data_IF_173740314222
#
_entry.id   IF_173740314222
#
_cell.length_a   1.000
_cell.length_b   1.000
_cell.length_c   1.000
_cell.angle_alpha   90.00
_cell.angle_beta   90.00
_cell.angle_gamma   90.00
#
_symmetry.space_group_name_H-M   'P 1'
#
loop_
_entity.id
_entity.type
_entity.pdbx_description
1 polymer ?
#
# COMPACT_ATOMS: atom_id res chain seq x y z
N UNK A 1 4.32 -9.40 11.91
CA UNK A 1 4.05 -8.38 10.46
C UNK A 1 3.29 -7.38 10.42
N UNK A 2 3.70 -6.57 10.03
CA UNK A 2 3.11 -5.05 9.76
C UNK A 2 2.12 -4.58 8.89
N UNK A 3 1.72 -3.87 9.22
CA UNK A 3 0.27 -3.31 8.47
C UNK A 3 1.01 -2.10 7.83
N UNK A 4 0.69 -2.26 6.13
CA UNK A 4 0.80 -1.34 5.48
C UNK A 4 0.17 -0.38 4.51
N UNK A 5 -0.29 0.74 4.48
CA UNK A 5 -1.33 1.35 3.31
C UNK A 5 -0.19 1.62 2.26
N UNK A 6 -0.53 0.80 0.74
CA UNK A 6 0.15 1.44 -0.19
C UNK A 6 -1.08 2.12 -1.57
N UNK A 7 -0.47 3.40 -2.05
CA UNK A 7 -1.16 3.80 -2.69
C UNK A 7 -0.39 4.04 -4.32
N UNK A 8 -0.80 3.52 -5.29
CA UNK A 8 -0.87 3.15 -6.66
C UNK A 8 -1.18 4.42 -7.13
N UNK A 9 -0.54 5.08 -8.19
CA UNK A 9 -1.28 6.00 -9.04
C UNK A 9 -0.75 5.69 -10.56
N UNK A 10 -1.79 4.83 -11.48
CA UNK A 10 -1.43 4.19 -12.40
C UNK A 10 -1.04 5.27 -13.53
N UNK A 11 -0.35 5.08 -14.44
CA UNK A 11 0.39 5.51 -15.79
C UNK A 11 -0.53 5.86 -16.40
N UNK A 12 -0.50 7.11 -17.18
CA UNK A 12 -1.49 7.33 -18.55
C UNK A 12 -1.88 6.09 -19.50
N UNK A 13 -0.26 5.28 -19.46
CA UNK A 13 -0.38 4.44 -20.82
C UNK A 13 -1.14 3.15 -20.35
N UNK A 14 -1.11 3.03 -18.79
CA UNK A 14 -1.76 1.78 -18.56
C UNK A 14 -3.10 1.48 -18.20
N UNK A 15 -3.53 2.96 -17.78
CA UNK A 15 -5.01 3.22 -17.24
C UNK A 15 -6.00 3.11 -18.97
N UNK A 16 -4.84 4.01 -19.62
CA UNK A 16 -5.78 3.74 -20.51
C UNK A 16 -5.82 2.40 -21.64
N UNK A 17 -4.74 1.87 -21.38
CA UNK A 17 -4.80 -0.02 -21.96
C UNK A 17 -5.73 -0.62 -21.14
N UNK A 18 -6.11 -0.60 -19.66
CA UNK A 18 -7.52 -1.24 -18.79
C UNK A 18 -8.24 -0.95 -19.67
N UNK A 19 -8.63 0.40 -20.13
CA UNK A 19 -10.36 0.85 -20.36
C UNK A 19 -10.36 0.60 -21.96
N UNK A 20 -9.30 0.47 -22.75
CA UNK A 20 -9.52 -0.13 -24.24
C UNK A 20 -8.95 -1.17 -24.48
N UNK A 21 -8.13 -2.14 -23.59
CA UNK A 21 -7.96 -3.10 -24.35
C UNK A 21 -8.38 -4.66 -24.06
N UNK A 22 -9.65 -4.89 -24.85
CA UNK A 22 -10.81 -5.87 -24.23
C UNK A 22 -10.12 -7.41 -23.90
N UNK A 23 -8.59 -7.28 -24.20
CA UNK A 23 -8.06 -8.54 -23.33
C UNK A 23 -7.60 -8.84 -22.36
N UNK A 24 -7.39 -7.17 -21.42
CA UNK A 24 -7.31 -7.34 -19.94
C UNK A 24 -8.74 -7.60 -19.14
N UNK A 25 -8.04 -8.19 -18.15
CA UNK A 25 -9.49 -8.56 -16.80
C UNK A 25 -9.71 -7.23 -16.64
N UNK A 26 -11.11 -6.70 -15.83
CA UNK A 26 -11.41 -5.73 -15.47
C UNK A 26 -11.06 -5.28 -14.25
N UNK A 27 -11.22 -6.82 -13.46
CA UNK A 27 -11.21 -7.28 -11.84
C UNK A 27 -9.82 -6.89 -11.42
N UNK A 28 -9.46 -5.40 -11.27
CA UNK A 28 -8.00 -5.17 -10.92
C UNK A 28 -7.92 -5.68 -9.12
N UNK A 29 -9.30 -5.99 -8.53
CA UNK A 29 -9.32 -6.50 -6.93
C UNK A 29 -8.48 -7.73 -7.50
N UNK A 30 -9.04 -9.20 -8.39
CA UNK A 30 -8.38 -10.06 -8.99
C UNK A 30 -6.72 -10.05 -9.15
N UNK A 31 -6.51 -9.16 -9.95
CA UNK A 31 -5.65 -9.31 -10.37
C UNK A 31 -4.09 -8.41 -9.52
N UNK A 32 -4.63 -7.54 -8.70
CA UNK A 32 -3.72 -7.38 -7.15
C UNK A 32 -3.72 -8.06 -6.23
N UNK A 33 -4.65 -8.92 -6.06
CA UNK A 33 -4.36 -10.22 -5.44
C UNK A 33 -3.46 -11.32 -5.60
N UNK A 34 -3.31 -11.47 -6.46
CA UNK A 34 -2.72 -12.71 -7.64
C UNK A 34 -1.30 -11.88 -7.64
N UNK A 35 -1.10 -10.71 -7.90
CA UNK A 35 0.23 -10.16 -7.25
C UNK A 35 1.32 -10.20 -6.21
N UNK A 36 0.39 -10.11 -4.96
CA UNK A 36 0.20 -10.06 -3.73
C UNK A 36 0.38 -11.43 -3.21
N UNK A 37 -0.18 -12.48 -3.60
CA UNK A 37 0.12 -13.48 -3.13
C UNK A 37 1.62 -14.61 -3.90
N UNK A 38 1.63 -13.56 -5.36
CA UNK A 38 2.66 -14.05 -5.72
C UNK A 38 4.11 -14.10 -4.85
N UNK A 39 3.97 -12.45 -4.25
CA UNK A 39 5.13 -12.38 -3.47
C UNK A 39 4.98 -12.82 -1.89
N UNK A 40 3.83 -13.74 -1.56
CA UNK A 40 3.46 -13.96 0.13
C UNK A 40 3.86 -12.64 1.05
N UNK A 41 2.58 -11.88 0.43
CA UNK A 41 2.13 -10.44 0.83
C UNK A 41 0.50 -10.82 1.06
N UNK A 42 -0.17 -10.25 2.03
CA UNK A 42 -1.52 -10.76 2.56
C UNK A 42 -2.25 -9.16 2.09
N UNK A 43 -3.00 -9.34 1.26
CA UNK A 43 -3.89 -8.10 0.62
C UNK A 43 -5.02 -8.13 1.74
N UNK A 44 -5.32 -7.60 2.58
CA UNK A 44 -6.33 -7.33 3.73
C UNK A 44 -7.78 -6.35 3.28
N UNK A 45 -7.04 -5.16 2.05
CA UNK A 45 -8.61 -4.76 1.59
C UNK A 45 -8.01 -3.70 0.42
N UNK A 46 -8.89 -3.32 -0.61
CA UNK A 46 -8.09 -2.75 -1.33
C UNK A 46 -9.74 -2.19 -1.80
N UNK A 47 -9.13 -0.27 -2.56
CA UNK A 47 -10.04 0.55 -2.53
C UNK A 47 -9.81 1.30 -3.91
N UNK A 48 -10.66 2.06 -4.51
CA UNK A 48 -10.46 3.31 -5.43
C UNK A 48 -10.81 4.47 -5.19
N UNK A 49 -9.69 5.28 -5.23
CA UNK A 49 -9.44 6.58 -4.94
C UNK A 49 -10.16 7.66 -5.29
N UNK A 50 -11.57 7.76 -5.73
CA UNK A 50 -12.00 8.71 -7.00
C UNK A 50 -11.41 10.44 -7.46
N UNK A 51 -10.74 11.19 -6.00
CA UNK A 51 -10.24 11.89 -6.04
C UNK A 51 -8.46 11.81 -6.13
N UNK A 52 -7.64 10.68 -6.13
CA UNK A 52 -6.53 11.04 -6.38
C UNK A 52 -6.71 9.81 -7.88
N UNK A 53 -7.46 9.25 -8.42
CA UNK A 53 -7.47 8.30 -9.46
C UNK A 53 -6.46 6.98 -9.27
N UNK A 54 -6.31 6.47 -7.78
CA UNK A 54 -5.25 5.74 -7.40
C UNK A 54 -6.36 4.64 -7.15
N UNK A 55 -5.00 3.70 -6.83
CA UNK A 55 -5.54 1.90 -6.26
C UNK A 55 -5.25 2.29 -4.50
N UNK A 56 -5.83 2.02 -3.54
CA UNK A 56 -5.59 2.24 -2.51
C UNK A 56 -5.78 0.82 -1.72
N UNK A 57 -4.35 0.14 -1.36
CA UNK A 57 -4.35 -1.46 -0.71
C UNK A 57 -3.96 -1.34 0.73
N UNK A 58 -4.47 -2.12 1.69
CA UNK A 58 -4.08 -2.48 2.99
C UNK A 58 -3.50 -3.94 3.46
N UNK A 59 -2.30 -4.29 3.31
CA UNK A 59 -1.74 -5.35 3.53
C UNK A 59 -1.09 -5.70 4.49
N UNK A 60 -1.08 -6.76 5.08
CA UNK A 60 -0.32 -7.80 6.06
C UNK A 60 1.48 -7.55 5.51
N UNK A 61 2.53 -7.64 5.65
CA UNK A 61 4.18 -8.03 5.00
C UNK A 61 4.95 -7.35 6.17
N UNK A 62 6.50 -7.69 5.44
CA UNK A 62 7.89 -7.57 6.13
C UNK A 62 7.87 -5.81 5.39
N UNK A 63 8.70 -5.28 5.75
CA UNK A 63 9.41 -4.13 5.17
C UNK A 63 10.74 -4.46 3.62
N UNK A 64 10.62 -5.67 3.65
CA UNK A 64 11.98 -6.19 2.71
C UNK A 64 10.63 -7.09 1.83
N UNK A 65 9.51 -7.11 1.81
CA UNK A 65 8.97 -7.41 0.72
C UNK A 65 7.89 -6.49 0.19
N UNK A 66 8.09 -5.25 1.08
CA UNK A 66 7.18 -3.72 0.58
C UNK A 66 8.18 -3.36 -0.15
N UNK A 67 9.89 -3.41 0.05
CA UNK A 67 10.59 -2.87 -0.69
C UNK A 67 10.63 -3.57 -2.42
N UNK A 68 10.17 -5.06 -2.44
CA UNK A 68 10.26 -5.70 -3.19
C UNK A 68 9.38 -5.68 -4.48
N UNK A 69 7.72 -5.42 -3.71
CA UNK A 69 6.54 -5.11 -4.48
C UNK A 69 6.72 -3.49 -4.97
N UNK A 70 7.32 -2.45 -4.55
CA UNK A 70 7.39 -1.32 -4.78
C UNK A 70 8.50 -1.48 -5.84
N UNK A 71 9.27 -1.84 -6.13
CA UNK A 71 10.39 -2.06 -7.29
C UNK A 71 9.46 -3.00 -8.58
N UNK A 72 9.07 -3.74 -8.18
CA UNK A 72 8.54 -4.92 -8.89
C UNK A 72 7.52 -3.65 -9.95
N UNK A 73 6.36 -3.09 -8.80
CA UNK A 73 5.08 -2.33 -9.69
C UNK A 73 5.92 -1.19 -10.21
N UNK A 74 6.85 -0.46 -9.93
CA UNK A 74 7.51 0.73 -10.89
C UNK A 74 8.26 0.10 -12.18
N UNK A 75 8.72 -1.04 -11.89
CA UNK A 75 9.47 -1.82 -13.32
C UNK A 75 8.65 -1.56 -14.12
N UNK A 76 7.23 -2.31 -14.07
CA UNK A 76 6.25 -2.37 -15.06
C UNK A 76 5.91 -1.75 -15.60
N UNK A 77 6.03 -0.19 -15.30
CA UNK A 77 5.49 0.88 -15.94
C UNK A 77 3.99 1.14 -15.68
N UNK A 78 3.21 0.20 -15.09
CA UNK A 78 2.02 0.45 -15.07
C UNK A 78 2.00 1.67 -13.56
N UNK A 79 2.31 1.97 -12.83
CA UNK A 79 2.42 3.43 -12.06
C UNK A 79 3.17 4.36 -12.09
N UNK A 80 2.96 5.30 -12.44
CA UNK A 80 3.94 6.51 -12.15
C UNK A 80 4.27 6.50 -10.74
N UNK A 81 3.67 6.64 -9.87
CA UNK A 81 3.72 6.61 -8.56
C UNK A 81 3.31 5.96 -7.26
N UNK A 82 3.81 5.44 -6.67
CA UNK A 82 4.27 4.52 -5.53
C UNK A 82 4.37 5.56 -4.16
N UNK A 83 3.38 5.08 -3.32
CA UNK A 83 3.05 5.65 -2.15
C UNK A 83 2.90 4.89 -0.82
N UNK A 84 3.83 4.21 0.17
CA UNK A 84 3.71 3.42 1.19
C UNK A 84 3.90 4.45 2.34
N UNK A 85 3.27 3.42 3.77
CA UNK A 85 3.08 3.99 4.52
C UNK A 85 2.75 2.64 5.73
N UNK A 86 3.91 2.94 6.35
CA UNK A 86 3.61 2.24 7.39
C UNK A 86 2.73 2.24 8.67
N UNK A 87 1.31 1.16 9.16
CA UNK A 87 0.82 1.54 9.72
C UNK A 87 0.48 0.75 11.44
N UNK A 88 -0.18 1.60 12.24
CA UNK A 88 0.07 1.22 13.16
C UNK A 88 -0.93 1.28 13.85
N UNK A 89 -1.57 0.08 15.29
CA UNK A 89 -3.18 -0.16 15.49
C UNK A 89 -3.15 1.41 16.57
N UNK A 90 -4.47 1.72 16.94
CA UNK A 90 -4.41 2.57 17.76
C UNK A 90 -4.35 2.37 19.20
N UNK A 91 -4.30 1.11 19.44
CA UNK A 91 -3.70 0.75 20.96
C UNK A 91 -2.46 0.80 20.68
N UNK A 92 -1.67 0.46 19.98
CA UNK A 92 -0.12 0.34 19.90
C UNK A 92 0.32 2.24 19.94
N UNK A 93 -0.86 2.74 19.05
CA UNK A 93 -0.45 4.55 19.39
C UNK A 93 -0.76 4.93 20.76
N UNK A 94 -1.48 4.14 21.32
CA UNK A 94 -2.11 4.78 22.81
C UNK A 94 -0.48 4.46 23.84
N UNK A 95 -0.18 3.03 23.49
CA UNK A 95 1.10 2.68 24.33
C UNK A 95 2.15 3.47 23.89
N UNK A 96 2.48 3.90 22.68
CA UNK A 96 3.53 4.96 22.28
C UNK A 96 3.09 6.92 22.49
N UNK A 97 1.94 6.93 23.05
CA UNK A 97 1.20 8.28 23.64
C UNK A 97 2.25 8.09 25.68
N UNK A 98 1.36 6.54 26.44
CA UNK A 98 2.07 7.02 27.18
C UNK A 98 3.54 6.83 27.43
N UNK A 99 4.28 6.48 27.09
CA UNK A 99 5.61 6.22 27.03
C UNK A 99 6.13 7.36 26.57
N UNK A 100 5.85 7.98 25.70
CA UNK A 100 6.11 9.80 25.16
C UNK A 100 5.84 10.62 26.06
N UNK A 101 4.70 10.40 26.92
CA UNK A 101 4.51 11.30 27.94
C UNK A 101 5.27 11.13 29.12
N UNK A 102 5.95 10.15 29.38
CA UNK A 102 6.88 9.70 30.31
C UNK A 102 8.49 10.41 30.31
N UNK A 103 8.51 9.91 28.58
CA UNK A 103 9.26 10.62 28.38
C UNK A 103 9.82 11.98 28.27
N UNK A 104 8.65 12.76 27.85
CA UNK A 104 8.65 14.24 27.63
C UNK A 104 8.84 14.77 29.24
N UNK A 105 7.91 14.27 30.11
CA UNK A 105 7.88 14.46 31.70
C UNK A 105 9.87 14.87 31.94
N UNK A 106 10.31 13.56 31.70
CA UNK A 106 11.66 13.55 32.17
C UNK A 106 12.46 14.34 31.46
N UNK A 107 12.35 14.36 30.03
CA UNK A 107 12.98 15.67 29.43
C UNK A 107 13.17 17.10 30.10
N UNK A 108 12.02 17.17 30.89
CA UNK A 108 11.58 18.87 31.52
C UNK A 108 12.20 19.12 32.42
N UNK A 109 12.63 17.94 33.42
CA UNK A 109 12.96 17.86 34.15
C UNK A 109 14.07 18.80 34.89
#
# INVERSE_FOLDING_TARGET
>A
MTTYLIIGEYSKTAFNSILTDSTKPCDREAAAKALFESIHIKLLNIFYSISSGSIVCIVESTAKKIAEISMITMASGAFHKIHTEELITMTEMNEVIKKSKKNLKECNS
#
